data_IF_998737518650
#
_entry.id   IF_998737518650
#
_cell.length_a   1.000
_cell.length_b   1.000
_cell.length_c   1.000
_cell.angle_alpha   90.00
_cell.angle_beta   90.00
_cell.angle_gamma   90.00
#
_symmetry.space_group_name_H-M   'P 1'
#
loop_
_entity.id
_entity.type
_entity.pdbx_description
1 polymer ?
#
# COMPACT_ATOMS: atom_id res chain seq x y z
N UNK A 1 5.94 -3.86 -4.29
CA UNK A 1 5.11 -2.08 -4.24
C UNK A 1 5.39 -1.27 -5.39
N UNK A 2 7.00 -1.13 -5.60
CA UNK A 2 7.49 -0.24 -6.82
C UNK A 2 7.59 -0.60 -8.06
N UNK A 3 6.76 -1.75 -8.16
CA UNK A 3 6.53 -3.03 -9.34
C UNK A 3 5.33 -2.01 -9.90
N UNK A 4 4.42 -2.61 -8.86
CA UNK A 4 2.78 -1.98 -9.20
C UNK A 4 2.76 -0.64 -9.49
N UNK A 5 3.47 0.53 -8.31
CA UNK A 5 3.34 1.88 -8.74
C UNK A 5 3.81 2.41 -9.86
N UNK A 6 4.92 1.96 -10.88
CA UNK A 6 5.12 2.53 -11.59
C UNK A 6 5.13 1.87 -12.89
N UNK A 7 4.42 0.52 -12.79
CA UNK A 7 4.42 -0.61 -14.22
C UNK A 7 2.97 -0.79 -14.21
N UNK A 8 2.44 -1.46 -13.12
CA UNK A 8 1.19 -1.73 -13.17
C UNK A 8 -0.11 -0.40 -13.49
N UNK A 9 -0.96 -1.11 -14.18
CA UNK A 9 -2.43 0.18 -14.16
C UNK A 9 -2.97 0.39 -13.19
N UNK A 10 -3.51 1.28 -13.07
CA UNK A 10 -4.26 1.86 -11.70
C UNK A 10 -5.49 0.92 -10.59
N UNK A 11 -5.41 0.11 -11.52
CA UNK A 11 -6.50 -0.79 -11.28
C UNK A 11 -5.91 -2.29 -10.08
N UNK A 12 -4.75 -2.54 -10.91
CA UNK A 12 -3.65 -3.13 -9.98
C UNK A 12 -3.07 -2.84 -8.99
N UNK A 13 -3.28 -1.44 -8.58
CA UNK A 13 -2.51 -0.65 -7.74
C UNK A 13 -3.05 -0.91 -6.54
N UNK A 14 -3.35 -1.73 -5.81
CA UNK A 14 -4.09 -2.20 -4.95
C UNK A 14 -3.32 -2.98 -3.55
N UNK A 15 -3.80 -3.29 -2.67
CA UNK A 15 -3.13 -4.38 -1.43
C UNK A 15 -3.38 -5.80 -2.17
N UNK A 16 -4.40 -6.12 -2.62
CA UNK A 16 -4.77 -7.78 -3.53
C UNK A 16 -3.42 -8.08 -4.09
N UNK A 17 -3.36 -7.32 -5.24
CA UNK A 17 -1.99 -7.26 -6.35
C UNK A 17 -0.93 -7.41 -5.97
N UNK A 18 -0.63 -7.27 -4.46
CA UNK A 18 0.71 -7.03 -3.53
C UNK A 18 0.66 -8.38 -2.98
N UNK A 19 -0.29 -8.76 -2.34
CA UNK A 19 -0.27 -9.93 -2.03
C UNK A 19 -0.22 -11.61 -2.64
N UNK A 20 -0.90 -11.38 -4.62
CA UNK A 20 -0.66 -12.33 -5.61
C UNK A 20 1.05 -12.17 -6.04
N UNK A 21 1.51 -10.79 -5.90
CA UNK A 21 2.98 -10.89 -5.95
C UNK A 21 3.70 -11.93 -5.00
N UNK A 22 3.54 -11.11 -3.74
CA UNK A 22 3.79 -12.25 -2.70
C UNK A 22 3.80 -13.82 -3.14
N UNK A 23 2.76 -14.01 -3.16
CA UNK A 23 2.30 -15.61 -3.36
C UNK A 23 3.42 -16.49 -5.16
N UNK A 24 3.26 -15.50 -5.91
CA UNK A 24 3.95 -15.42 -7.19
C UNK A 24 5.71 -15.34 -6.89
N UNK A 25 5.84 -14.82 -5.81
CA UNK A 25 7.34 -14.94 -5.85
C UNK A 25 8.06 -15.98 -4.49
N UNK A 26 7.31 -16.84 -4.70
CA UNK A 26 7.44 -17.83 -4.02
C UNK A 26 9.22 -18.34 -4.04
N UNK A 27 9.75 -19.26 -2.69
CA UNK A 27 11.11 -19.23 -2.74
C UNK A 27 11.13 -20.85 -2.34
N UNK A 28 12.00 -21.58 -3.45
CA UNK A 28 11.80 -23.22 -3.23
C UNK A 28 12.93 -23.15 -1.81
N UNK A 29 12.50 -24.59 -1.54
CA UNK A 29 13.11 -25.08 -0.49
C UNK A 29 14.79 -25.23 -0.87
N UNK A 30 15.69 -24.85 0.00
CA UNK A 30 17.10 -25.42 -0.08
C UNK A 30 17.44 -26.32 -0.81
N UNK A 31 16.73 -27.82 -0.81
CA UNK A 31 16.90 -29.16 -1.73
C UNK A 31 16.63 -28.94 -3.02
N UNK A 32 15.85 -28.31 -3.49
CA UNK A 32 15.80 -27.69 -4.70
C UNK A 32 16.62 -27.37 -5.52
N UNK A 33 17.57 -27.27 -5.70
CA UNK A 33 19.20 -26.71 -6.42
C UNK A 33 18.91 -26.24 -7.95
N UNK A 34 17.99 -26.63 -8.66
CA UNK A 34 17.75 -26.72 -9.74
C UNK A 34 15.74 -26.43 -9.93
N UNK A 35 15.69 -25.68 -9.06
CA UNK A 35 14.04 -24.81 -9.34
C UNK A 35 13.78 -24.29 -10.06
N UNK A 36 12.64 -24.00 -10.93
CA UNK A 36 12.50 -23.28 -12.07
C UNK A 36 12.37 -21.71 -11.24
N UNK A 37 12.49 -20.87 -12.29
CA UNK A 37 12.63 -19.12 -12.03
C UNK A 37 11.02 -19.17 -11.52
N UNK A 38 10.74 -18.31 -10.64
CA UNK A 38 9.60 -18.09 -10.04
C UNK A 38 9.35 -16.92 -10.93
N UNK A 39 7.36 -16.58 -11.05
CA UNK A 39 6.55 -16.15 -12.03
C UNK A 39 7.31 -14.37 -11.65
N UNK A 40 7.44 -14.21 -10.59
CA UNK A 40 8.35 -12.96 -9.95
C UNK A 40 9.58 -12.61 -10.42
N UNK A 41 10.39 -13.91 -10.67
CA UNK A 41 12.10 -13.89 -11.42
C UNK A 41 11.95 -13.22 -12.34
N UNK A 42 10.45 -13.99 -13.46
CA UNK A 42 9.91 -13.93 -14.87
C UNK A 42 10.16 -12.20 -15.44
N UNK A 43 9.00 -11.65 -14.46
CA UNK A 43 8.50 -10.56 -14.05
C UNK A 43 9.60 -9.30 -14.40
N UNK A 44 10.57 -9.80 -13.41
CA UNK A 44 11.33 -8.63 -13.14
C UNK A 44 12.92 -8.93 -13.69
N UNK A 45 13.04 -10.05 -14.52
CA UNK A 45 13.96 -9.94 -15.69
C UNK A 45 13.46 -9.74 -17.12
N UNK A 46 11.97 -9.21 -17.24
CA UNK A 46 11.58 -8.66 -18.64
C UNK A 46 11.53 -7.04 -18.22
N UNK A 47 11.12 -6.57 -16.85
CA UNK A 47 11.62 -5.36 -16.39
C UNK A 47 12.77 -4.92 -16.78
N UNK A 48 13.68 -5.63 -16.37
CA UNK A 48 14.93 -5.83 -16.19
C UNK A 48 15.79 -5.21 -17.65
N UNK A 49 15.04 -6.33 -18.63
CA UNK A 49 15.66 -6.18 -20.06
C UNK A 49 15.26 -4.71 -20.33
N UNK A 50 13.96 -4.51 -19.85
CA UNK A 50 13.13 -2.99 -20.89
C UNK A 50 14.11 -1.61 -20.35
N UNK A 51 14.44 -1.89 -18.77
CA UNK A 51 14.55 -0.42 -17.98
C UNK A 51 15.72 -1.35 -17.02
N UNK A 52 17.08 -1.29 -17.36
CA UNK A 52 18.16 -1.98 -16.05
C UNK A 52 18.23 -1.08 -15.30
N UNK A 53 18.05 0.50 -15.29
CA UNK A 53 18.18 0.90 -14.27
C UNK A 53 16.79 1.37 -13.48
N UNK A 54 15.99 0.44 -13.78
CA UNK A 54 14.02 0.59 -12.81
C UNK A 54 14.80 0.31 -11.29
N UNK A 55 13.85 1.28 -10.34
CA UNK A 55 14.08 1.43 -8.93
C UNK A 55 13.35 0.13 -8.60
N UNK A 56 12.53 -0.48 -9.24
CA UNK A 56 12.31 -1.85 -8.89
C UNK A 56 12.77 -3.13 -8.67
N UNK A 57 13.67 -2.97 -9.88
CA UNK A 57 14.59 -4.19 -10.63
C UNK A 57 16.00 -3.93 -9.25
N UNK A 58 16.19 -2.79 -8.65
CA UNK A 58 17.26 -2.40 -8.33
C UNK A 58 17.14 -3.05 -6.62
N UNK A 59 15.93 -2.92 -6.29
CA UNK A 59 15.23 -3.46 -5.07
C UNK A 59 15.80 -4.66 -5.06
N UNK A 60 14.87 -5.28 -6.05
CA UNK A 60 14.33 -6.72 -6.54
C UNK A 60 15.63 -7.78 -6.32
N UNK A 61 16.59 -7.06 -6.38
CA UNK A 61 18.18 -7.79 -6.89
C UNK A 61 18.87 -7.66 -5.57
N UNK A 62 18.40 -6.84 -4.58
CA UNK A 62 19.03 -6.53 -3.46
C UNK A 62 18.13 -7.78 -2.87
N UNK A 63 16.90 -7.43 -2.57
CA UNK A 63 16.03 -8.65 -1.95
C UNK A 63 16.96 -9.85 -2.64
N UNK A 64 16.65 -10.33 -3.56
CA UNK A 64 17.52 -11.49 -4.27
C UNK A 64 18.91 -12.01 -3.64
N UNK A 65 19.97 -11.05 -3.72
CA UNK A 65 21.22 -11.70 -2.75
C UNK A 65 20.97 -12.26 -1.12
N UNK A 66 20.01 -12.19 -0.66
CA UNK A 66 19.93 -12.92 0.69
C UNK A 66 19.98 -14.36 0.02
N UNK A 67 19.97 -14.65 1.26
CA UNK A 67 20.11 -16.70 1.31
C UNK A 67 18.37 -16.86 1.29
N UNK A 68 18.00 -18.01 0.53
CA UNK A 68 16.76 -18.86 0.61
C UNK A 68 16.18 -18.93 1.60
N UNK A 69 16.89 -19.30 2.89
CA UNK A 69 16.50 -19.03 4.60
C UNK A 69 15.53 -17.59 4.78
N UNK A 70 16.57 -16.77 4.33
CA UNK A 70 16.37 -15.16 4.99
C UNK A 70 15.45 -14.91 3.96
N UNK A 71 15.19 -14.94 2.88
CA UNK A 71 14.39 -14.77 1.76
C UNK A 71 12.94 -15.42 2.27
N UNK A 72 12.62 -16.71 2.36
CA UNK A 72 11.52 -17.30 3.21
C UNK A 72 11.11 -16.33 4.70
N UNK A 73 11.64 -15.88 5.58
CA UNK A 73 11.63 -15.22 6.58
C UNK A 73 11.21 -14.21 6.64
N UNK A 74 11.78 -13.62 5.46
CA UNK A 74 11.32 -12.32 5.42
C UNK A 74 9.47 -12.56 4.48
N UNK A 75 9.59 -13.34 3.58
CA UNK A 75 8.01 -13.33 3.30
C UNK A 75 6.99 -14.09 4.11
N UNK A 76 7.34 -14.96 4.97
CA UNK A 76 6.01 -15.14 6.24
C UNK A 76 6.38 -13.93 7.55
N UNK A 77 7.22 -13.51 6.84
CA UNK A 77 7.04 -11.96 7.97
C UNK A 77 5.63 -11.24 7.49
N UNK A 78 6.25 -10.84 6.40
CA UNK A 78 5.49 -9.69 5.17
C UNK A 78 3.88 -10.56 4.69
N UNK A 79 3.94 -11.85 4.64
CA UNK A 79 2.28 -12.04 4.40
C UNK A 79 1.68 -11.76 6.12
N UNK A 80 2.17 -12.53 6.83
CA UNK A 80 1.33 -12.12 8.22
C UNK A 80 0.92 -10.96 8.57
N UNK A 81 1.97 -9.98 8.42
CA UNK A 81 1.55 -8.46 8.70
C UNK A 81 0.93 -8.08 7.17
N UNK A 82 0.42 -8.58 6.45
CA UNK A 82 -0.64 -8.42 5.58
C UNK A 82 -1.53 -9.05 5.10
N UNK A 83 -1.51 -10.47 6.24
CA UNK A 83 -2.78 -11.15 6.23
C UNK A 83 -4.69 -10.59 6.31
N UNK A 84 -4.12 -9.69 6.80
CA UNK A 84 -5.71 -8.99 7.22
C UNK A 84 -6.37 -8.64 6.06
N UNK A 85 -5.37 -7.75 4.84
CA UNK A 85 -5.81 -7.29 3.45
C UNK A 85 -5.94 -8.45 2.55
N UNK A 86 -5.82 -9.71 3.06
CA UNK A 86 -6.51 -11.09 2.65
C UNK A 86 -7.76 -11.12 2.78
N UNK A 87 -8.73 -10.49 4.07
CA UNK A 87 -9.85 -10.60 3.52
C UNK A 87 -10.80 -10.12 2.70
N UNK A 88 -11.60 -10.72 1.92
CA UNK A 88 -12.80 -10.52 0.26
C UNK A 88 -13.21 -9.11 0.72
N UNK A 89 -13.70 -9.38 2.36
CA UNK A 89 -14.29 -7.62 2.27
C UNK A 89 -13.13 -6.25 2.56
N UNK A 90 -11.97 -6.77 2.67
CA UNK A 90 -11.26 -5.52 3.41
C UNK A 90 -10.83 -5.34 1.81
N UNK A 91 -10.43 -6.52 1.12
CA UNK A 91 -9.38 -6.18 -0.39
C UNK A 91 -10.33 -5.50 -1.06
N UNK A 92 -11.73 -5.62 -1.32
CA UNK A 92 -12.96 -5.04 -2.30
C UNK A 92 -12.56 -3.26 -1.68
N UNK A 93 -12.85 -3.18 -0.15
CA UNK A 93 -12.96 -1.88 0.10
C UNK A 93 -11.73 -1.08 -0.39
N UNK A 94 -10.46 -1.66 -0.27
CA UNK A 94 -9.35 -1.52 -0.90
C UNK A 94 -8.74 -0.82 -2.34
N UNK A 95 -10.02 -2.00 -3.17
CA UNK A 95 -9.50 -2.27 -4.78
C UNK A 95 -9.40 -0.61 -5.53
N UNK A 96 -10.26 0.06 -5.12
CA UNK A 96 -9.94 1.40 -5.54
C UNK A 96 -10.07 2.99 -4.78
N UNK A 97 -9.69 3.53 -5.13
CA UNK A 97 -10.78 5.17 -4.07
C UNK A 97 -11.60 5.98 -4.59
N UNK A 98 -12.48 5.62 -3.45
CA UNK A 98 -13.69 6.08 -3.15
C UNK A 98 -14.14 7.06 -2.82
N UNK A 99 -12.44 7.42 -1.76
CA UNK A 99 -12.89 8.44 -0.29
C UNK A 99 -12.71 9.65 -1.09
N UNK A 100 -11.78 10.16 -2.30
CA UNK A 100 -11.31 10.83 -2.98
C UNK A 100 -10.74 12.36 -2.23
N UNK A 101 -9.79 11.58 -1.72
CA UNK A 101 -9.02 12.60 -0.01
C UNK A 101 -8.62 13.66 -0.23
N UNK A 102 -8.22 13.87 -1.53
CA UNK A 102 -7.87 14.99 -2.18
C UNK A 102 -9.07 16.45 -2.25
N UNK A 103 -10.33 15.91 -2.44
CA UNK A 103 -10.93 16.99 -2.53
C UNK A 103 -11.67 17.47 -1.04
N UNK A 104 -11.58 16.89 -0.46
CA UNK A 104 -12.17 16.88 1.38
C UNK A 104 -11.97 18.36 1.44
N UNK A 105 -10.60 18.79 1.27
CA UNK A 105 -9.92 20.18 1.87
C UNK A 105 -10.65 21.28 0.67
N UNK A 106 -11.25 20.86 -0.50
CA UNK A 106 -11.83 21.77 -1.45
C UNK A 106 -13.37 22.28 -1.46
N UNK A 107 -13.99 21.14 -0.86
CA UNK A 107 -15.42 21.61 -0.73
C UNK A 107 -15.60 20.99 0.82
N UNK A 108 -17.11 21.64 0.79
CA UNK A 108 -17.82 21.14 1.98
C UNK A 108 -18.20 20.00 2.54
N UNK A 109 -17.06 19.16 3.14
CA UNK A 109 -17.36 17.43 3.24
C UNK A 109 -17.37 17.68 4.74
N UNK A 110 -18.38 16.75 4.75
CA UNK A 110 -18.24 15.54 6.20
C UNK A 110 -18.28 14.19 6.33
N UNK A 111 -16.69 14.09 6.75
CA UNK A 111 -16.68 12.32 6.81
C UNK A 111 -16.75 11.53 7.73
N UNK A 112 -17.69 10.83 7.82
CA UNK A 112 -18.14 9.89 9.00
C UNK A 112 -17.45 8.19 8.62
N UNK A 113 -16.62 8.35 9.66
CA UNK A 113 -16.32 6.97 10.33
C UNK A 113 -16.85 5.99 10.85
N UNK A 114 -17.66 4.76 11.13
CA UNK A 114 -18.61 4.30 11.60
C UNK A 114 -17.72 2.58 12.07
N UNK A 115 -17.08 3.06 13.19
CA UNK A 115 -16.23 1.76 13.78
C UNK A 115 -17.13 0.94 15.07
N UNK A 116 -17.00 -0.34 15.15
CA UNK A 116 -17.33 -1.08 16.03
C UNK A 116 -16.52 -0.82 17.52
N UNK A 117 -17.29 -0.37 18.42
CA UNK A 117 -16.96 -0.22 19.65
C UNK A 117 -16.20 -1.75 20.47
N UNK A 118 -16.87 -2.68 19.90
CA UNK A 118 -16.24 -4.28 20.59
C UNK A 118 -15.07 -4.47 19.50
N UNK A 119 -14.70 -4.48 18.90
CA UNK A 119 -13.68 -4.87 17.90
C UNK A 119 -12.65 -3.95 17.21
N UNK A 120 -11.55 -4.32 18.09
CA UNK A 120 -10.29 -3.26 18.02
C UNK A 120 -9.66 -3.45 16.58
N UNK A 121 -9.78 -4.52 16.11
CA UNK A 121 -8.95 -5.74 14.51
C UNK A 121 -9.06 -4.68 13.38
N UNK A 122 -9.82 -3.43 13.43
CA UNK A 122 -9.79 -2.70 12.03
C UNK A 122 -9.50 -1.36 12.38
N UNK A 123 -8.97 -0.88 13.56
CA UNK A 123 -8.56 0.36 14.13
C UNK A 123 -7.24 0.80 13.31
N UNK A 124 -6.46 0.05 12.85
CA UNK A 124 -5.29 0.50 11.66
C UNK A 124 -5.68 0.47 10.88
N UNK A 125 -6.95 0.26 10.49
CA UNK A 125 -7.28 1.17 9.06
C UNK A 125 -7.88 2.81 8.69
N UNK A 126 -8.34 2.96 10.40
CA UNK A 126 -8.66 4.30 10.84
C UNK A 126 -7.26 4.83 11.04
N UNK A 127 -6.79 4.57 11.55
CA UNK A 127 -5.58 5.21 11.54
C UNK A 127 -4.66 5.61 10.16
N UNK A 128 -4.28 5.06 9.34
CA UNK A 128 -4.22 5.25 7.41
C UNK A 128 -4.77 6.05 6.74
N UNK A 129 -6.54 6.08 7.24
CA UNK A 129 -7.24 6.62 6.57
C UNK A 129 -6.61 8.26 7.46
N UNK A 130 -6.77 8.62 8.36
CA UNK A 130 -6.04 9.72 9.04
C UNK A 130 -5.14 10.06 8.58
N UNK A 131 -4.09 9.41 8.28
CA UNK A 131 -2.43 9.76 8.16
C UNK A 131 -2.60 10.15 6.40
N UNK A 132 -3.43 9.04 5.70
CA UNK A 132 -3.82 9.58 4.07
C UNK A 132 -4.58 10.68 4.50
N UNK A 133 -6.06 10.94 4.61
CA UNK A 133 -6.20 12.16 5.00
C UNK A 133 -5.50 13.34 5.05
N UNK A 134 -4.57 13.81 6.17
CA UNK A 134 -3.98 14.60 6.62
C UNK A 134 -2.87 15.02 5.23
N UNK A 135 -2.52 13.80 5.09
CA UNK A 135 -1.13 14.11 3.96
C UNK A 135 -2.10 14.75 2.97
N UNK A 136 -2.66 14.15 2.43
CA UNK A 136 -3.69 14.77 1.40
C UNK A 136 -3.95 16.66 1.41
N UNK A 137 -4.46 17.28 2.85
CA UNK A 137 -5.07 18.21 3.29
C UNK A 137 -3.36 18.90 2.75
N UNK A 138 -2.24 18.54 3.86
CA UNK A 138 -1.17 19.45 3.73
C UNK A 138 -0.82 19.39 2.45
N UNK A 139 -0.52 18.53 1.33
CA UNK A 139 -0.19 18.62 -0.14
C UNK A 139 -1.23 19.88 -0.75
N UNK A 140 -2.59 19.44 -0.32
CA UNK A 140 -3.42 20.23 -0.97
C UNK A 140 -2.86 22.19 -1.00
N UNK A 141 -2.82 22.02 0.91
CA UNK A 141 -2.23 23.46 1.22
C UNK A 141 -0.98 24.31 0.81
N UNK A 142 -0.04 22.99 0.69
CA UNK A 142 1.12 23.59 0.00
C UNK A 142 1.20 24.07 -1.07
N UNK A 143 0.43 23.02 -2.27
CA UNK A 143 0.25 23.40 -3.60
C UNK A 143 -0.34 24.67 -4.11
N UNK A 144 -1.54 24.48 -3.78
CA UNK A 144 -2.28 24.87 -4.15
C UNK A 144 -2.84 26.48 -3.01
N UNK A 145 -2.99 26.50 -2.02
CA UNK A 145 -2.74 27.76 -1.39
C UNK A 145 -1.88 28.61 -0.43
N UNK A 146 -0.52 28.02 -0.63
CA UNK A 146 0.58 28.92 -0.12
C UNK A 146 1.22 28.58 1.47
N UNK A 147 0.57 26.80 1.64
CA UNK A 147 1.12 26.39 3.06
C UNK A 147 -0.18 26.99 3.98
N UNK A 148 -1.47 27.55 3.26
CA UNK A 148 -2.68 27.31 4.31
C UNK A 148 -3.56 26.44 4.29
N UNK A 149 -4.29 25.94 5.23
CA UNK A 149 -4.85 25.22 5.14
C UNK A 149 -6.30 25.88 4.54
N UNK A 150 -7.45 25.17 3.18
CA UNK A 150 -8.14 25.78 3.02
C UNK A 150 -9.96 26.43 3.60
N UNK A 151 -9.52 26.36 4.96
CA UNK A 151 -10.44 26.54 5.91
C UNK A 151 -10.80 28.01 5.97
N UNK A 152 -12.27 28.54 5.63
CA UNK A 152 -12.34 29.45 5.21
C UNK A 152 -12.64 30.76 6.78
N UNK A 153 -12.51 29.64 7.70
CA UNK A 153 -12.72 29.81 9.16
C UNK A 153 -11.60 29.37 10.44
N UNK A 154 -10.73 28.94 9.64
CA UNK A 154 -9.31 28.61 10.96
C UNK A 154 -9.54 27.73 11.39
N UNK A 155 -11.03 26.92 11.85
CA UNK A 155 -11.19 25.78 12.31
C UNK A 155 -10.94 24.71 12.31
N UNK A 156 -9.78 23.89 12.89
CA UNK A 156 -9.63 22.67 12.69
C UNK A 156 -11.32 22.36 13.36
N UNK A 157 -11.75 21.26 13.51
CA UNK A 157 -12.70 20.84 14.67
C UNK A 157 -12.13 19.97 15.61
N UNK A 158 -11.93 20.36 16.71
CA UNK A 158 -11.41 19.84 17.65
C UNK A 158 -11.95 18.52 17.99
N UNK A 159 -13.01 18.33 17.60
CA UNK A 159 -14.20 17.62 17.68
C UNK A 159 -14.25 15.99 17.43
N UNK A 160 -12.57 15.60 17.28
CA UNK A 160 -12.28 14.66 16.78
C UNK A 160 -12.30 12.97 17.79
N UNK A 161 -11.86 13.78 19.34
CA UNK A 161 -11.95 12.86 20.16
C UNK A 161 -12.77 12.88 21.28
N UNK A 162 -14.04 12.20 20.92
CA UNK A 162 -15.01 11.93 22.14
C UNK A 162 -15.67 10.70 21.73
N UNK A 163 -14.83 9.59 22.48
CA UNK A 163 -15.48 8.44 22.78
C UNK A 163 -14.11 7.38 23.72
#
# INVERSE_FOLDING_TARGET
MYYLWYEAPKYEQNFGMVMELLRAGDIPDEENANAMPSTLDELFAELESKNPYHIAVKYYKAYRSGSAKTLKSVQITLAARLEKFNLDSLAAMTEYDELELSRIGEEKTALFAILPDNDTSFNFLVSILYTQLFQALFSSADTKHGGSLPFPDGRICKHFFAG
#
